data_IF_346164862419
#
_entry.id   IF_346164862419
#
_cell.length_a   1.000
_cell.length_b   1.000
_cell.length_c   1.000
_cell.angle_alpha   90.00
_cell.angle_beta   90.00
_cell.angle_gamma   90.00
#
_symmetry.space_group_name_H-M   'P 1'
#
loop_
_entity.id
_entity.type
_entity.pdbx_description
1 polymer ?
#
# COMPACT_ATOMS: atom_id res chain seq x y z
N UNK A 1 -16.08 4.33 -6.73
CA UNK A 1 -14.89 3.30 -6.06
C UNK A 1 -15.52 2.46 -5.32
N UNK A 2 -16.75 2.48 -4.74
CA UNK A 2 -17.81 1.86 -3.99
C UNK A 2 -18.14 0.82 -4.77
N UNK A 3 -18.27 0.21 -6.27
CA UNK A 3 -18.55 -0.69 -7.07
C UNK A 3 -17.76 -1.38 -7.32
N UNK A 4 -16.71 -0.13 -7.62
CA UNK A 4 -14.92 -1.42 -8.14
C UNK A 4 -14.60 -1.99 -7.14
N UNK A 5 -14.63 -1.68 -5.75
CA UNK A 5 -13.49 -1.62 -4.40
C UNK A 5 -14.77 -3.11 -3.87
N UNK A 6 -16.51 -2.80 -4.11
CA UNK A 6 -17.11 -4.00 -3.66
C UNK A 6 -17.22 -4.96 -4.68
N UNK A 7 -16.92 -4.70 -6.04
CA UNK A 7 -16.82 -6.17 -6.72
C UNK A 7 -15.44 -6.71 -6.62
N UNK A 8 -14.21 -6.11 -6.28
CA UNK A 8 -12.93 -6.43 -5.87
C UNK A 8 -12.90 -7.31 -4.86
N UNK A 9 -13.21 -6.68 -3.86
CA UNK A 9 -13.28 -7.54 -2.39
C UNK A 9 -14.31 -8.35 -1.92
N UNK A 10 -15.43 -8.21 -2.30
CA UNK A 10 -16.54 -8.74 -2.39
C UNK A 10 -17.18 -10.18 -3.41
N UNK A 11 -16.97 -9.54 -4.59
CA UNK A 11 -17.50 -10.44 -5.81
C UNK A 11 -16.79 -11.29 -6.54
N UNK A 12 -14.93 -10.70 -6.12
CA UNK A 12 -14.14 -11.71 -6.80
C UNK A 12 -13.16 -12.49 -5.52
N UNK A 13 -13.19 -12.19 -4.45
CA UNK A 13 -12.58 -12.30 -2.88
C UNK A 13 -11.49 -12.01 -3.21
N UNK A 14 -11.07 -11.03 -3.34
CA UNK A 14 -9.54 -10.43 -3.54
C UNK A 14 -9.28 -10.21 -1.60
N UNK A 15 -9.55 -9.73 -1.26
CA UNK A 15 -9.52 -9.32 0.55
C UNK A 15 -8.15 -9.99 0.70
N UNK A 16 -7.95 -11.00 1.36
CA UNK A 16 -7.01 -11.91 1.78
C UNK A 16 -5.80 -12.07 0.31
N UNK A 17 -6.17 -12.34 -0.38
CA UNK A 17 -5.03 -12.39 -1.41
C UNK A 17 -4.30 -10.94 -1.53
N UNK A 18 -4.84 -9.98 -1.65
CA UNK A 18 -4.38 -7.89 -2.09
C UNK A 18 -3.81 -8.15 -0.67
N UNK A 19 -4.25 -8.48 1.02
CA UNK A 19 -3.62 -7.78 1.91
C UNK A 19 -2.71 -8.72 2.22
N UNK A 20 -2.31 -10.49 1.86
CA UNK A 20 -1.20 -11.10 1.75
C UNK A 20 -0.41 -10.26 1.17
N UNK A 21 -0.51 -10.08 -0.33
CA UNK A 21 0.64 -9.78 -1.30
C UNK A 21 0.94 -8.43 -0.76
N UNK A 22 -0.02 -7.30 -0.62
CA UNK A 22 0.60 -6.28 0.11
C UNK A 22 1.97 -6.04 1.13
N UNK A 23 1.32 -7.03 1.91
CA UNK A 23 2.21 -7.49 3.24
C UNK A 23 3.98 -7.70 2.57
N UNK A 24 3.39 -8.73 2.41
CA UNK A 24 4.93 -9.39 1.02
C UNK A 24 5.61 -8.35 0.79
N UNK A 25 4.64 -7.88 -0.32
CA UNK A 25 5.54 -6.61 -1.23
C UNK A 25 6.07 -5.57 -0.52
N UNK A 26 5.73 -4.96 0.92
CA UNK A 26 6.07 -3.92 1.52
C UNK A 26 7.00 -4.98 2.30
N UNK A 27 7.43 -6.03 2.68
CA UNK A 27 8.52 -6.32 3.60
C UNK A 27 9.42 -6.69 2.77
N UNK A 28 9.37 -7.21 1.27
CA UNK A 28 10.41 -6.75 0.02
C UNK A 28 10.75 -5.18 0.00
N UNK A 29 10.00 -4.18 -0.47
CA UNK A 29 10.25 -3.22 -0.71
C UNK A 29 11.46 -2.74 0.20
N UNK A 30 10.78 -2.84 1.87
CA UNK A 30 11.72 -2.39 3.06
C UNK A 30 13.08 -3.17 3.22
N UNK A 31 13.17 -4.47 3.15
CA UNK A 31 14.77 -5.33 2.34
C UNK A 31 15.44 -4.83 1.12
N UNK A 32 14.82 -4.42 0.34
CA UNK A 32 15.77 -3.68 -1.20
C UNK A 32 15.60 -1.82 -1.16
N UNK A 33 15.36 -1.82 0.19
CA UNK A 33 15.31 0.16 -0.16
C UNK A 33 14.56 1.05 -1.22
N UNK A 34 13.47 -0.20 -2.04
CA UNK A 34 13.01 0.42 -3.49
C UNK A 34 11.55 0.91 -3.21
N UNK A 35 11.96 2.39 -3.66
CA UNK A 35 10.65 3.56 -3.53
C UNK A 35 9.84 2.47 -4.74
N UNK A 36 10.06 1.81 -5.79
CA UNK A 36 9.04 1.29 -6.68
C UNK A 36 8.45 0.25 -5.97
N UNK A 37 8.46 -0.45 -5.58
CA UNK A 37 8.36 -1.85 -4.68
C UNK A 37 7.17 -1.02 -2.87
N UNK A 38 7.49 -0.12 -2.87
CA UNK A 38 6.92 0.36 -1.71
C UNK A 38 5.77 1.16 -2.59
N UNK A 39 5.74 1.84 -3.91
CA UNK A 39 4.41 2.43 -3.91
C UNK A 39 3.63 1.35 -4.85
N UNK A 40 4.03 0.02 -5.01
CA UNK A 40 3.66 -0.90 -5.42
C UNK A 40 2.29 -1.58 -4.34
N UNK A 41 3.33 -1.70 -3.02
CA UNK A 41 2.72 -2.34 -1.90
C UNK A 41 1.67 -1.25 -1.66
N UNK A 42 1.67 0.36 -1.48
CA UNK A 42 0.95 1.02 -1.36
C UNK A 42 -0.53 0.80 -2.06
N UNK A 43 0.03 0.54 -3.36
CA UNK A 43 -1.52 0.78 -4.36
C UNK A 43 -2.20 -0.87 -4.04
N UNK A 44 -1.02 -1.91 -3.35
CA UNK A 44 -2.00 -3.12 -2.83
C UNK A 44 -3.22 -3.00 -2.03
N UNK A 45 -2.53 -2.35 -1.07
CA UNK A 45 -2.81 -2.36 0.27
C UNK A 45 -4.25 -1.04 -0.06
N UNK A 46 -4.56 -0.42 -1.00
CA UNK A 46 -5.08 0.48 -0.87
C UNK A 46 -6.64 0.41 -0.99
N UNK A 47 -7.31 -0.57 -1.18
CA UNK A 47 -8.14 -1.11 -1.30
C UNK A 47 -9.13 -2.18 -0.10
N UNK A 48 -7.89 -2.67 0.53
CA UNK A 48 -8.25 -3.41 1.92
C UNK A 48 -8.21 -2.10 2.94
N UNK A 49 -7.48 -1.22 3.06
CA UNK A 49 -7.75 0.41 3.52
C UNK A 49 -8.87 1.13 3.37
N UNK A 50 -9.53 1.13 2.49
CA UNK A 50 -10.54 1.87 1.99
C UNK A 50 -11.81 0.93 2.71
N UNK A 51 -11.81 -0.16 2.27
CA UNK A 51 -12.76 -1.23 3.00
C UNK A 51 -12.93 -1.39 4.52
N UNK A 52 -11.53 -1.16 5.32
CA UNK A 52 -11.17 -1.30 6.65
C UNK A 52 -12.17 0.07 7.08
N UNK A 53 -11.96 1.59 6.04
CA UNK A 53 -12.70 3.21 6.78
C UNK A 53 -13.77 2.59 6.64
N UNK A 54 -14.89 1.86 6.10
CA UNK A 54 -16.22 1.47 6.41
C UNK A 54 -16.79 1.22 7.30
N UNK A 55 -15.76 0.76 8.74
CA UNK A 55 -16.12 0.28 9.29
C UNK A 55 -16.04 1.78 10.52
N UNK A 56 -17.06 1.71 11.33
CA UNK A 56 -17.14 2.88 12.28
C UNK A 56 -15.88 3.19 13.13
N UNK A 57 -15.51 1.93 13.82
CA UNK A 57 -14.07 2.26 14.60
C UNK A 57 -13.07 2.65 14.15
N UNK A 58 -13.06 2.66 12.51
CA UNK A 58 -11.57 2.85 11.94
C UNK A 58 -11.51 3.23 10.18
N UNK A 59 -12.59 5.04 10.83
CA UNK A 59 -12.34 5.76 9.52
C UNK A 59 -10.52 6.22 8.96
N UNK A 60 -9.80 6.64 9.97
CA UNK A 60 -8.69 6.78 9.78
C UNK A 60 -7.62 5.87 8.88
N UNK A 61 -8.65 4.81 8.26
CA UNK A 61 -7.80 3.09 7.98
C UNK A 61 -6.91 3.81 6.84
N UNK A 62 -8.04 4.95 5.80
CA UNK A 62 -8.09 5.07 4.75
C UNK A 62 -6.59 5.70 4.28
N UNK A 63 -5.80 5.93 5.79
CA UNK A 63 -4.65 6.59 5.37
C UNK A 63 -3.54 5.98 5.97
N UNK A 64 -3.48 4.51 5.80
CA UNK A 64 -2.44 3.44 6.19
C UNK A 64 -1.62 3.70 5.15
N UNK A 65 -1.83 3.77 3.81
CA UNK A 65 -1.16 3.05 2.77
C UNK A 65 -0.34 4.82 2.35
N UNK A 66 -0.52 6.24 3.13
CA UNK A 66 -0.12 7.01 2.88
C UNK A 66 1.57 6.72 4.14
N UNK A 67 1.58 5.84 4.39
CA UNK A 67 2.59 5.93 5.21
C UNK A 67 3.80 5.03 4.38
N UNK A 68 3.58 3.71 3.22
CA UNK A 68 3.89 3.45 2.27
C UNK A 68 4.82 4.21 1.74
N UNK A 69 3.77 5.70 1.33
CA UNK A 69 4.10 6.72 0.34
C UNK A 69 5.65 7.27 1.16
N UNK A 70 5.10 8.14 2.04
CA UNK A 70 5.77 8.92 3.16
C UNK A 70 7.51 7.91 2.87
N UNK A 71 7.59 6.64 3.24
CA UNK A 71 8.71 5.76 3.30
C UNK A 71 9.23 5.57 1.62
N UNK A 72 8.23 5.61 0.58
CA UNK A 72 8.67 5.83 -0.95
C UNK A 72 9.33 6.87 -1.17
N UNK A 73 9.06 8.27 -0.86
CA UNK A 73 9.70 9.60 -0.86
C UNK A 73 11.03 9.10 -0.20
N UNK A 74 10.92 8.33 0.99
CA UNK A 74 12.61 8.61 1.84
C UNK A 74 13.56 7.71 0.66
N UNK A 75 13.09 6.53 0.09
CA UNK A 75 14.01 5.54 -0.41
C UNK A 75 14.38 6.24 -1.77
N UNK A 76 13.33 6.40 -2.29
CA UNK A 76 13.35 7.66 -3.52
C UNK A 76 14.56 8.96 -3.31
N UNK A 77 14.57 9.22 -2.02
CA UNK A 77 15.54 11.01 -1.76
C UNK A 77 16.88 10.09 -1.55
N UNK A 78 16.88 8.90 -0.52
CA UNK A 78 17.94 8.35 -0.08
C UNK A 78 18.83 7.34 -1.62
N UNK A 79 18.14 7.46 -2.28
CA UNK A 79 18.95 6.83 -3.92
C UNK A 79 19.25 7.96 -5.04
N UNK A 80 18.63 9.16 -4.64
CA UNK A 80 19.51 9.89 -5.33
C UNK A 80 20.61 10.77 -5.03
N UNK A 81 20.35 11.28 -3.43
CA UNK A 81 21.65 11.62 -2.77
C UNK A 81 23.31 10.89 -2.89
N UNK A 82 22.76 9.45 -3.28
CA UNK A 82 23.57 8.56 -3.52
C UNK A 82 24.44 8.37 -4.90
N UNK A 83 23.82 9.50 -5.78
CA UNK A 83 23.60 9.24 -7.06
C UNK A 83 24.77 10.41 -7.67
N UNK A 84 24.58 11.76 -6.47
CA UNK A 84 25.26 13.19 -6.83
C UNK A 84 26.69 12.75 -6.84
N UNK A 85 27.84 13.27 -7.71
CA UNK A 85 28.87 12.83 -7.67
C UNK A 85 29.39 13.45 -6.41
#
# INVERSE_FOLDING_TARGET
MEEIMGGLLGQLGLFYPLLIASVITFVYALIKRSWIWMLLSAILLYPDAWFFSGYPPFPWAKFVPLIQVIFAIIFYLMKRNKSKP
#
